data_IF_102233138347
#
_entry.id   IF_102233138347
#
_cell.length_a   1.000
_cell.length_b   1.000
_cell.length_c   1.000
_cell.angle_alpha   90.00
_cell.angle_beta   90.00
_cell.angle_gamma   90.00
#
_symmetry.space_group_name_H-M   'P 1'
#
loop_
_entity.id
_entity.type
_entity.pdbx_description
1 polymer ?
#
# COMPACT_ATOMS: atom_id res chain seq x y z
N UNK A 1 -7.21 -15.63 2.17
CA UNK A 1 -7.22 -14.81 1.06
C UNK A 1 -7.76 -13.50 1.87
N UNK A 2 -6.62 -12.71 1.51
CA UNK A 2 -6.84 -11.19 2.46
C UNK A 2 -8.03 -10.27 1.48
N UNK A 3 -8.80 -9.70 2.30
CA UNK A 3 -10.10 -9.13 1.43
C UNK A 3 -9.74 -8.22 1.10
N UNK A 4 -10.33 -7.14 0.28
CA UNK A 4 -9.73 -5.84 -0.75
C UNK A 4 -9.99 -5.15 0.25
N UNK A 5 -11.01 -5.59 1.59
CA UNK A 5 -11.48 -3.94 2.49
C UNK A 5 -9.92 -4.46 3.42
N UNK A 6 -9.32 -5.57 4.00
CA UNK A 6 -8.22 -5.53 4.50
C UNK A 6 -7.57 -4.68 4.35
N UNK A 7 -6.51 -4.94 2.97
CA UNK A 7 -5.76 -3.90 1.86
C UNK A 7 -5.70 -2.60 2.01
N UNK A 8 -7.16 -1.99 2.02
CA UNK A 8 -7.54 -0.76 1.98
C UNK A 8 -7.08 -0.34 2.95
N UNK A 9 -7.76 -0.97 4.29
CA UNK A 9 -7.46 -0.33 5.59
C UNK A 9 -6.01 -0.58 5.80
N UNK A 10 -5.13 -1.13 5.53
CA UNK A 10 -3.64 -1.41 5.27
C UNK A 10 -2.96 -0.37 4.87
N UNK A 11 -3.36 0.33 4.00
CA UNK A 11 -2.89 1.28 2.77
C UNK A 11 -3.32 2.35 3.34
N UNK A 12 -4.35 2.55 3.77
CA UNK A 12 -4.75 3.73 4.99
C UNK A 12 -3.83 3.95 6.06
N UNK A 13 -3.64 3.18 6.91
CA UNK A 13 -2.67 3.16 8.04
C UNK A 13 -1.28 3.28 7.66
N UNK A 14 -1.14 2.74 6.89
CA UNK A 14 0.30 2.95 6.03
C UNK A 14 0.68 4.59 5.86
N UNK A 15 -0.45 5.01 5.45
CA UNK A 15 -0.34 6.55 4.58
C UNK A 15 -1.20 6.95 6.06
N UNK A 16 -1.44 6.91 6.79
CA UNK A 16 -1.71 7.96 8.25
C UNK A 16 -0.06 8.06 9.00
N UNK A 17 0.74 6.69 8.91
CA UNK A 17 1.74 6.57 9.45
C UNK A 17 3.01 7.47 8.80
N UNK A 18 2.85 7.85 7.76
CA UNK A 18 3.59 8.23 7.04
C UNK A 18 3.49 9.97 7.30
N UNK A 19 2.14 10.51 7.66
CA UNK A 19 1.65 11.59 7.38
C UNK A 19 2.14 12.10 8.83
N UNK A 20 1.96 11.17 9.76
CA UNK A 20 1.80 11.05 11.02
C UNK A 20 3.34 11.36 11.83
N UNK A 21 4.45 10.62 10.47
CA UNK A 21 5.51 10.59 11.25
C UNK A 21 5.94 11.77 11.32
N UNK A 22 6.73 11.78 12.91
CA UNK A 22 7.52 13.00 13.84
C UNK A 22 8.98 13.34 12.31
N UNK A 23 8.84 14.32 12.92
CA UNK A 23 10.23 15.10 12.10
C UNK A 23 11.28 14.21 12.09
N UNK A 24 11.85 13.67 13.45
CA UNK A 24 13.00 13.09 14.13
C UNK A 24 13.09 11.50 13.34
N UNK A 25 12.18 11.37 12.75
CA UNK A 25 11.81 9.75 11.97
C UNK A 25 13.14 9.92 11.03
N UNK A 26 13.99 8.62 11.00
CA UNK A 26 15.18 8.99 10.07
C UNK A 26 15.09 8.43 8.68
N UNK A 27 15.16 9.34 7.80
CA UNK A 27 14.73 8.75 6.38
C UNK A 27 14.90 7.66 5.72
N UNK A 28 15.90 6.68 6.15
CA UNK A 28 15.58 5.55 6.21
C UNK A 28 14.36 4.22 6.71
N UNK A 29 14.11 5.09 7.73
CA UNK A 29 12.50 4.61 8.54
C UNK A 29 11.53 5.09 7.55
N UNK A 30 11.47 6.60 7.43
CA UNK A 30 10.59 6.85 6.00
C UNK A 30 10.46 6.07 4.76
N UNK A 31 11.94 5.62 4.23
CA UNK A 31 11.52 4.91 2.95
C UNK A 31 11.41 3.67 2.80
N UNK A 32 11.52 2.91 4.08
CA UNK A 32 10.95 1.34 4.99
C UNK A 32 9.31 1.74 4.27
N UNK A 33 8.82 2.73 5.30
CA UNK A 33 7.08 3.26 5.54
C UNK A 33 6.28 3.45 4.12
N UNK A 34 7.65 4.16 3.12
CA UNK A 34 7.28 4.96 1.93
C UNK A 34 7.09 3.20 0.84
N UNK A 35 7.83 2.33 1.15
CA UNK A 35 7.91 0.92 0.14
C UNK A 35 6.66 0.10 0.60
N UNK A 36 6.60 -0.30 2.17
CA UNK A 36 5.60 -1.15 2.36
C UNK A 36 4.49 0.01 2.20
N UNK A 37 3.92 1.14 2.00
CA UNK A 37 2.93 2.06 0.92
C UNK A 37 2.86 1.44 -0.50
N UNK A 38 3.31 1.52 -1.25
CA UNK A 38 3.50 1.42 -2.02
C UNK A 38 3.82 -0.26 -2.51
N UNK A 39 4.13 -1.46 -1.74
CA UNK A 39 3.89 -2.50 -1.80
C UNK A 39 2.36 -2.65 -1.89
N UNK A 40 1.76 -2.36 -0.60
CA UNK A 40 0.48 -2.02 -0.36
C UNK A 40 -0.90 -2.01 -1.78
N UNK A 41 -0.28 -0.71 -2.14
CA UNK A 41 -1.37 -0.31 -2.77
C UNK A 41 -1.13 -0.50 -3.99
N UNK A 42 0.43 -0.68 -4.57
CA UNK A 42 0.39 -2.24 -5.40
C UNK A 42 -0.61 -3.47 -5.71
N UNK A 43 -0.29 -3.99 -4.52
CA UNK A 43 -1.00 -5.41 -4.49
C UNK A 43 -2.80 -4.93 -4.44
N UNK A 44 -3.08 -3.66 -4.03
CA UNK A 44 -4.40 -3.34 -4.01
C UNK A 44 -5.00 -3.01 -5.44
N UNK A 45 -4.30 -2.58 -6.25
CA UNK A 45 -4.02 -1.87 -7.43
C UNK A 45 -4.17 -3.45 -8.65
N UNK A 46 -3.18 -3.96 -8.09
CA UNK A 46 -3.23 -5.48 -8.57
C UNK A 46 -4.48 -6.39 -8.35
N UNK A 47 -4.90 -6.35 -7.45
CA UNK A 47 -6.24 -6.91 -6.99
C UNK A 47 -7.10 -6.34 -7.48
N UNK A 48 -7.00 -5.14 -8.33
CA UNK A 48 -8.12 -4.57 -9.38
C UNK A 48 -7.94 -4.89 -10.77
N UNK A 49 -6.53 -5.05 -11.16
CA UNK A 49 -6.14 -5.76 -12.41
C UNK A 49 -6.47 -7.06 -12.65
N UNK A 50 -5.65 -7.93 -11.91
CA UNK A 50 -6.34 -9.43 -11.75
C UNK A 50 -7.82 -10.09 -11.80
N UNK A 51 -8.85 -9.01 -11.70
CA UNK A 51 -10.23 -8.84 -12.25
C UNK A 51 -10.43 -8.58 -13.69
N UNK A 52 -9.41 -8.04 -14.34
CA UNK A 52 -9.53 -7.15 -15.68
C UNK A 52 -8.68 -7.49 -16.68
N UNK A 53 -8.16 -8.57 -16.35
CA UNK A 53 -7.02 -9.56 -16.92
C UNK A 53 -7.59 -11.05 -17.97
N UNK A 54 -8.93 -11.15 -17.97
CA UNK A 54 -9.16 -11.69 -18.73
C UNK A 54 -9.91 -12.17 -19.82
N UNK A 55 -9.13 -10.76 -20.34
CA UNK A 55 -9.46 -10.03 -21.67
C UNK A 55 -9.18 -9.54 -22.51
N UNK A 56 -7.55 -10.30 -22.54
CA UNK A 56 -6.47 -9.70 -24.24
C UNK A 56 -4.89 -10.35 -24.04
N UNK A 57 -4.65 -11.48 -24.43
CA UNK A 57 -4.91 -11.55 -25.79
C UNK A 57 -4.76 -13.35 -26.21
#
# INVERSE_FOLDING_TARGET
>A
MSTRAELEKDVQAAKERLDHAPADTPSELLKAWRKEYDDLVFRLDNLYDDEVNEFTD
#
